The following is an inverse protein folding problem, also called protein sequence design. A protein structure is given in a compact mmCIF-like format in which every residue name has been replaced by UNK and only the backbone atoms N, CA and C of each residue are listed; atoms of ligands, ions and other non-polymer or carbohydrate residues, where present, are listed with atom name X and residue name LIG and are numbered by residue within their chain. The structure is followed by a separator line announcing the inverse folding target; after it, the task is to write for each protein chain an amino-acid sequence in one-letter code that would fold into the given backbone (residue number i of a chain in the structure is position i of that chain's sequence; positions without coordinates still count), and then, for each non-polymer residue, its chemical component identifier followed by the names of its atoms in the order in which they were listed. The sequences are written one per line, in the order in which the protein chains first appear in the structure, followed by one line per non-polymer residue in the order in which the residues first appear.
data_IF_973663032096
#
_entry.id   IF_973663032096
#
_cell.length_a   1.000
_cell.length_b   1.000
_cell.length_c   1.000
_cell.angle_alpha   90.00
_cell.angle_beta   90.00
_cell.angle_gamma   90.00
#
_symmetry.space_group_name_H-M   'P 1'
#
loop_
_entity.id
_entity.type
_entity.pdbx_description
1 polymer ?
#
# COMPACT_ATOMS: atom_id res chain seq x y z
N UNK A 1 48.19 -20.61 17.74
CA UNK A 1 47.99 -20.15 16.64
C UNK A 1 48.12 -21.15 15.56
N UNK A 2 46.46 -21.07 14.88
CA UNK A 2 46.58 -22.14 13.78
C UNK A 2 45.77 -21.75 12.65
N UNK A 3 45.97 -22.16 11.58
CA UNK A 3 45.56 -21.90 10.09
C UNK A 3 44.37 -21.32 9.84
N UNK A 4 43.80 -20.46 9.04
CA UNK A 4 42.39 -19.96 7.95
C UNK A 4 42.73 -20.37 7.09
N UNK A 5 41.64 -21.09 6.28
CA UNK A 5 41.96 -21.63 5.00
C UNK A 5 41.03 -20.06 4.20
N UNK A 6 42.29 -19.55 3.13
CA UNK A 6 41.79 -18.66 2.09
C UNK A 6 40.09 -19.41 1.40
N UNK A 7 39.61 -18.47 1.08
CA UNK A 7 38.35 -18.78 -0.10
C UNK A 7 38.56 -17.97 -1.19
N UNK A 8 39.04 -18.86 -2.11
CA UNK A 8 39.01 -17.71 -3.37
C UNK A 8 37.61 -17.51 -3.78
N UNK A 9 37.16 -16.73 -3.89
CA UNK A 9 36.06 -15.74 -4.92
C UNK A 9 36.40 -15.74 -6.25
N UNK A 10 35.46 -16.94 -7.22
CA UNK A 10 35.44 -16.89 -8.57
C UNK A 10 34.37 -15.98 -9.31
N UNK A 11 34.84 -15.00 -10.14
CA UNK A 11 34.03 -14.36 -10.51
C UNK A 11 33.09 -14.64 -11.95
N UNK A 12 31.82 -15.04 -11.71
CA UNK A 12 31.29 -15.30 -12.87
C UNK A 12 30.90 -14.24 -13.72
N UNK A 13 31.00 -13.70 -14.85
CA UNK A 13 31.09 -13.43 -15.94
C UNK A 13 29.54 -13.32 -16.22
N UNK A 14 29.02 -12.58 -16.73
CA UNK A 14 27.29 -12.43 -17.31
C UNK A 14 27.25 -11.86 -18.65
N UNK A 15 27.23 -12.89 -19.62
CA UNK A 15 26.83 -12.28 -21.10
C UNK A 15 25.69 -11.17 -21.43
N UNK A 16 25.45 -9.90 -21.60
CA UNK A 16 24.59 -9.45 -21.93
C UNK A 16 23.78 -9.55 -23.51
N UNK A 17 23.24 -10.46 -23.55
CA UNK A 17 22.23 -10.57 -25.04
C UNK A 17 21.20 -9.76 -25.08
N UNK A 18 21.94 -8.19 -26.19
CA UNK A 18 20.59 -7.15 -26.08
C UNK A 18 19.64 -7.65 -27.80
N UNK A 19 18.56 -7.76 -26.98
CA UNK A 19 17.24 -7.72 -28.15
C UNK A 19 16.86 -6.32 -28.40
N UNK A 20 16.45 -6.15 -29.55
CA UNK A 20 15.72 -4.75 -29.94
C UNK A 20 14.65 -5.28 -30.34
N UNK A 21 13.77 -4.38 -30.00
CA UNK A 21 12.06 -4.44 -30.21
C UNK A 21 11.87 -3.34 -30.87
N UNK A 22 11.33 -3.73 -32.46
CA UNK A 22 10.71 -2.46 -32.85
C UNK A 22 9.34 -2.33 -33.14
N UNK A 23 9.15 -0.57 -33.27
CA UNK A 23 7.63 -0.48 -33.13
C UNK A 23 6.90 -1.16 -34.08
N UNK A 24 5.54 -0.73 -33.22
CA UNK A 24 4.07 -0.84 -33.63
C UNK A 24 3.24 0.05 -33.13
N UNK A 25 2.84 0.89 -33.52
CA UNK A 25 1.94 1.87 -33.82
C UNK A 25 0.82 1.64 -34.58
N UNK A 26 -0.75 1.18 -34.18
CA UNK A 26 -2.18 1.56 -34.53
C UNK A 26 -2.87 1.03 -33.16
N UNK A 27 -3.72 1.84 -33.49
CA UNK A 27 -4.72 2.66 -33.83
C UNK A 27 -6.26 2.51 -33.81
N UNK A 28 -6.61 2.82 -32.48
CA UNK A 28 -7.99 2.58 -32.41
C UNK A 28 -8.52 3.53 -31.51
N UNK A 29 -9.48 4.76 -32.22
CA UNK A 29 -10.50 5.66 -31.82
C UNK A 29 -11.48 5.06 -31.62
N UNK A 30 -12.56 4.87 -30.67
CA UNK A 30 -13.87 4.44 -30.44
C UNK A 30 -14.63 5.51 -29.43
N UNK A 31 -15.51 6.48 -30.20
CA UNK A 31 -16.46 7.26 -29.93
C UNK A 31 -17.18 6.21 -28.89
N UNK A 32 -17.82 6.92 -27.95
CA UNK A 32 -18.94 6.51 -26.69
C UNK A 32 -19.78 7.83 -26.38
N UNK A 33 -20.66 7.74 -27.20
CA UNK A 33 -21.70 8.72 -26.43
C UNK A 33 -22.64 8.56 -25.33
N UNK A 34 -22.67 9.21 -24.57
CA UNK A 34 -23.29 9.01 -22.98
C UNK A 34 -24.74 9.63 -23.65
N UNK A 35 -26.13 8.73 -22.86
CA UNK A 35 -26.98 9.46 -23.10
C UNK A 35 -27.18 10.49 -21.39
N UNK A 36 -27.49 11.48 -21.57
CA UNK A 36 -28.07 12.40 -20.62
C UNK A 36 -29.03 11.29 -19.79
N UNK A 37 -29.36 11.36 -18.15
CA UNK A 37 -30.27 11.32 -18.17
C UNK A 37 -30.76 12.14 -16.87
N UNK A 38 -31.71 13.28 -16.62
CA UNK A 38 -32.14 13.98 -15.52
C UNK A 38 -32.74 13.57 -14.96
N UNK A 39 -33.30 13.69 -13.39
CA UNK A 39 -34.13 13.08 -12.57
C UNK A 39 -34.12 13.84 -11.39
N UNK A 40 -35.69 14.45 -10.97
CA UNK A 40 -35.58 15.24 -10.23
C UNK A 40 -35.45 14.98 -8.79
N UNK A 41 -35.66 16.33 -7.85
CA UNK A 41 -35.39 16.46 -6.39
C UNK A 41 -36.47 16.13 -6.04
N UNK A 42 -36.92 15.33 -4.48
CA UNK A 42 -38.09 15.55 -3.88
C UNK A 42 -37.60 15.09 -2.48
N UNK A 43 -37.48 15.73 -1.43
CA UNK A 43 -38.02 16.34 -0.49
C UNK A 43 -38.78 15.65 0.78
N UNK A 44 -38.21 15.94 1.66
CA UNK A 44 -38.39 15.14 2.98
C UNK A 44 -37.02 15.43 4.16
N UNK A 45 -37.69 16.40 4.73
CA UNK A 45 -36.50 16.21 6.37
C UNK A 45 -37.76 15.20 7.49
N UNK A 46 -36.93 14.83 8.32
CA UNK A 46 -37.40 15.90 9.87
C UNK A 46 -35.99 15.78 10.93
N UNK A 47 -36.59 17.03 11.57
CA UNK A 47 -35.66 17.17 12.45
C UNK A 47 -36.15 16.41 14.00
N UNK A 48 -35.13 16.70 15.05
CA UNK A 48 -35.00 16.15 16.16
C UNK A 48 -34.49 15.78 16.52
N UNK A 49 -33.39 15.58 17.98
CA UNK A 49 -33.72 16.80 18.99
C UNK A 49 -32.36 16.08 19.92
N UNK A 50 -31.48 17.18 20.29
CA UNK A 50 -30.52 16.66 21.34
C UNK A 50 -30.03 15.62 22.32
N UNK A 51 -29.16 15.60 22.17
CA UNK A 51 -28.37 14.87 23.21
C UNK A 51 -26.54 15.66 22.90
N UNK A 52 -26.69 16.94 23.70
CA UNK A 52 -25.67 17.92 24.56
C UNK A 52 -25.55 16.80 25.06
N UNK A 53 -23.74 16.49 24.75
CA UNK A 53 -22.95 15.97 26.20
C UNK A 53 -21.88 17.05 25.71
N UNK A 54 -21.21 17.76 26.68
CA UNK A 54 -19.95 18.45 27.94
C UNK A 54 -19.51 18.22 27.03
N UNK A 55 -17.35 18.96 27.09
CA UNK A 55 -15.95 18.54 26.65
C UNK A 55 -15.92 18.02 28.34
N UNK A 56 -15.38 17.63 28.43
CA UNK A 56 -13.97 17.21 29.46
C UNK A 56 -14.26 15.74 30.46
N UNK A 57 -13.49 14.73 30.22
CA UNK A 57 -12.96 14.14 31.15
C UNK A 57 -11.48 13.11 30.55
N UNK A 58 -10.67 13.68 31.06
CA UNK A 58 -9.02 12.97 30.16
C UNK A 58 -9.40 11.79 31.11
N UNK A 59 -8.49 10.74 30.51
CA UNK A 59 -8.45 9.66 31.13
C UNK A 59 -7.01 9.68 31.22
N UNK A 60 -6.32 9.38 32.16
CA UNK A 60 -4.61 9.40 32.32
C UNK A 60 -4.19 7.59 31.92
N UNK A 61 -3.26 7.68 31.01
CA UNK A 61 -2.06 6.57 30.87
C UNK A 61 -2.99 5.12 30.98
N UNK A 62 -3.38 4.71 29.73
CA UNK A 62 -3.51 3.29 29.11
C UNK A 62 -2.09 2.97 28.23
N UNK A 63 -1.07 2.32 29.00
CA UNK A 63 -0.48 1.60 27.53
C UNK A 63 -1.49 0.95 26.97
N UNK A 64 -0.91 0.70 25.56
CA UNK A 64 -1.73 0.34 24.54
C UNK A 64 -1.83 -1.23 24.81
N UNK A 65 -3.51 -1.41 24.65
CA UNK A 65 -2.94 -2.91 25.06
C UNK A 65 -2.80 -3.72 23.84
N UNK A 66 -1.63 -4.86 24.01
CA UNK A 66 -1.60 -5.79 22.86
C UNK A 66 -3.19 -6.20 22.80
N UNK A 67 -3.65 -6.66 21.55
CA UNK A 67 -4.88 -7.29 21.22
C UNK A 67 -5.58 -8.53 21.52
N UNK A 68 -6.25 -9.02 22.42
CA UNK A 68 -6.00 -10.58 22.57
C UNK A 68 -6.47 -11.26 20.86
N UNK A 69 -6.19 -12.23 20.62
CA UNK A 69 -6.51 -13.34 18.99
C UNK A 69 -7.86 -12.75 18.99
N UNK A 70 -8.41 -12.35 18.01
CA UNK A 70 -9.51 -11.83 16.83
C UNK A 70 -9.43 -12.90 16.31
N UNK A 71 -10.78 -13.78 16.56
CA UNK A 71 -10.55 -14.91 15.59
C UNK A 71 -10.78 -14.72 13.82
N UNK A 72 -9.56 -15.33 13.95
CA UNK A 72 -8.97 -14.92 12.53
C UNK A 72 -9.74 -15.24 10.98
N UNK A 73 -10.38 -14.35 10.40
CA UNK A 73 -11.27 -14.45 9.42
C UNK A 73 -10.04 -15.34 8.49
N UNK A 74 -10.63 -16.43 7.90
CA UNK A 74 -9.75 -16.86 7.30
C UNK A 74 -10.45 -16.52 5.82
N UNK A 75 -9.27 -16.53 4.55
CA UNK A 75 -9.66 -16.76 3.63
C UNK A 75 -9.37 -17.90 2.79
N UNK A 76 -9.46 -19.31 2.97
CA UNK A 76 -8.88 -20.29 2.86
C UNK A 76 -8.59 -20.72 1.44
N UNK A 77 -8.91 -20.16 0.51
CA UNK A 77 -8.93 -20.24 -0.67
C UNK A 77 -8.02 -19.20 -1.70
N UNK A 78 -7.54 -18.63 -0.52
CA UNK A 78 -6.14 -17.12 -0.97
C UNK A 78 -5.35 -17.47 -0.16
N UNK A 79 -3.73 -16.55 -1.02
CA UNK A 79 -2.74 -16.45 -0.02
C UNK A 79 -2.71 -15.74 1.36
N UNK A 80 -2.47 -15.94 2.48
CA UNK A 80 -2.84 -15.59 3.51
C UNK A 80 -2.03 -14.06 4.08
N UNK A 81 -1.54 -13.82 3.66
CA UNK A 81 -0.19 -12.68 3.50
C UNK A 81 -0.74 -11.55 3.42
N UNK A 82 -1.95 -11.46 2.92
CA UNK A 82 -2.99 -10.06 2.07
C UNK A 82 -4.80 -10.85 3.30
N UNK A 83 -5.22 -9.36 3.99
CA UNK A 83 -6.76 -9.52 4.42
C UNK A 83 -7.04 -8.02 4.16
N UNK A 84 -8.38 -8.08 3.71
CA UNK A 84 -8.82 -6.67 3.85
C UNK A 84 -8.90 -6.13 5.01
N UNK A 85 -8.71 -5.10 5.09
CA UNK A 85 -8.69 -3.82 6.29
C UNK A 85 -9.84 -3.48 6.57
N UNK A 86 -10.22 -3.33 8.40
CA UNK A 86 -11.13 -2.12 8.37
C UNK A 86 -11.18 -0.99 9.19
N UNK A 87 -11.67 0.07 9.03
CA UNK A 87 -11.76 0.74 10.00
C UNK A 87 -12.90 0.57 11.53
N UNK A 88 -12.28 0.23 12.38
CA UNK A 88 -13.23 -0.02 13.81
C UNK A 88 -13.92 1.65 13.97
N UNK A 89 -13.14 2.29 14.39
CA UNK A 89 -13.54 3.92 14.81
C UNK A 89 -12.86 5.28 14.29
N UNK A 90 -13.49 6.26 14.24
CA UNK A 90 -12.66 7.07 13.51
C UNK A 90 -13.37 8.33 14.59
N UNK A 91 -12.41 9.63 15.64
CA UNK A 91 -13.45 9.62 16.76
C UNK A 91 -12.32 11.04 17.20
N UNK A 92 -12.48 12.02 16.90
CA UNK A 92 -11.58 13.29 17.62
C UNK A 92 -10.22 13.35 16.72
N UNK A 93 -9.81 12.71 15.57
CA UNK A 93 -8.56 12.55 15.09
C UNK A 93 -7.80 11.32 15.24
N UNK A 94 -8.66 10.51 16.09
CA UNK A 94 -8.03 8.72 16.48
C UNK A 94 -8.21 7.97 15.38
N UNK A 95 -7.72 6.94 15.01
CA UNK A 95 -8.00 5.91 14.21
C UNK A 95 -7.85 4.75 14.76
N UNK A 96 -9.13 3.71 14.87
CA UNK A 96 -8.54 1.92 15.47
C UNK A 96 -8.75 1.55 14.05
N UNK A 97 -7.58 0.71 13.27
CA UNK A 97 -7.72 0.09 12.04
C UNK A 97 -7.38 -1.26 12.83
N UNK A 98 -8.33 -2.49 11.73
CA UNK A 98 -8.28 -4.07 11.88
C UNK A 98 -8.09 -4.80 10.85
N UNK A 99 -7.35 -6.13 10.80
CA UNK A 99 -6.69 -6.16 9.77
C UNK A 99 -4.89 -5.63 9.39
N UNK A 100 -4.71 -5.35 10.30
CA UNK A 100 -3.11 -4.82 10.12
C UNK A 100 -2.11 -6.35 10.24
N UNK A 101 -1.73 -6.16 9.12
CA UNK A 101 -0.42 -7.36 9.07
C UNK A 101 0.65 -6.93 10.42
N UNK A 102 1.30 -7.44 11.26
CA UNK A 102 2.65 -6.77 12.35
C UNK A 102 3.95 -8.00 11.94
N UNK A 103 3.57 -9.42 11.59
CA UNK A 103 4.90 -10.38 11.64
C UNK A 103 4.90 -11.36 10.90
N UNK A 104 5.51 -12.28 10.16
CA UNK A 104 5.45 -13.60 9.83
C UNK A 104 6.38 -14.37 10.60
N UNK A 105 5.55 -15.79 11.09
CA UNK A 105 6.16 -16.70 11.09
C UNK A 105 6.99 -17.56 10.41
N UNK A 106 8.31 -17.32 10.22
CA UNK A 106 9.23 -17.76 8.90
C UNK A 106 9.09 -19.45 8.77
N UNK A 107 9.43 -20.16 9.68
CA UNK A 107 8.72 -21.42 9.73
C UNK A 107 6.94 -22.28 8.87
N UNK A 108 6.50 -21.37 10.18
CA UNK A 108 5.32 -21.68 9.77
C UNK A 108 4.20 -21.19 8.30
N UNK A 109 5.34 -20.00 8.07
CA UNK A 109 4.75 -19.36 7.11
C UNK A 109 3.15 -18.45 7.19
N UNK A 110 3.15 -18.48 8.82
CA UNK A 110 1.95 -17.91 9.19
C UNK A 110 2.21 -16.50 9.51
N UNK A 111 0.75 -15.90 9.17
CA UNK A 111 1.15 -13.88 9.43
C UNK A 111 0.26 -13.78 10.64
N UNK A 112 0.63 -12.63 11.26
CA UNK A 112 -0.10 -12.19 12.59
C UNK A 112 -0.52 -10.86 12.08
N UNK A 113 -1.98 -10.79 12.83
CA UNK A 113 -2.85 -9.57 12.11
C UNK A 113 -3.56 -8.91 13.49
N UNK A 114 -3.89 -7.85 13.65
CA UNK A 114 -4.16 -7.25 14.77
C UNK A 114 -4.26 -6.12 14.70
N UNK A 115 -4.95 -5.15 15.37
CA UNK A 115 -5.60 -3.94 15.76
C UNK A 115 -4.17 -2.80 15.54
N UNK A 116 -4.51 -1.85 14.95
CA UNK A 116 -3.57 -0.48 15.22
C UNK A 116 -4.07 0.45 15.28
N UNK A 117 -3.94 1.33 16.62
CA UNK A 117 -4.41 2.55 16.79
C UNK A 117 -3.64 3.78 16.20
N UNK A 118 -4.30 4.51 16.12
CA UNK A 118 -3.48 5.89 15.04
C UNK A 118 -3.67 7.43 15.53
N UNK A 119 -2.62 8.27 15.23
CA UNK A 119 -3.83 9.66 15.59
C UNK A 119 -3.14 10.19 14.47
N UNK A 120 -3.96 11.10 13.93
CA UNK A 120 -3.70 12.36 13.21
C UNK A 120 -2.94 13.28 13.41
N UNK A 121 -2.79 13.77 14.72
CA UNK A 121 -1.61 13.97 15.79
C UNK A 121 -0.60 14.23 15.50
N UNK A 122 -0.22 12.49 15.71
CA UNK A 122 0.86 11.43 15.55
C UNK A 122 1.42 11.39 13.91
N UNK A 123 0.71 11.80 13.39
CA UNK A 123 1.40 11.55 11.88
C UNK A 123 2.22 12.33 11.78
N UNK A 124 3.82 12.48 11.13
CA UNK A 124 5.25 12.72 11.05
C UNK A 124 5.23 12.88 9.54
N UNK A 125 5.32 11.93 8.54
CA UNK A 125 5.67 11.93 7.77
C UNK A 125 4.96 11.00 6.82
N UNK A 126 4.77 11.27 5.39
CA UNK A 126 4.07 10.47 4.36
C UNK A 126 5.46 9.99 3.52
N UNK A 127 5.52 8.76 3.13
CA UNK A 127 6.74 8.21 1.62
C UNK A 127 5.53 7.25 0.72
N UNK A 128 6.35 7.82 -0.02
CA UNK A 128 5.85 7.26 -1.60
C UNK A 128 7.06 6.00 -1.78
N UNK A 129 6.67 4.77 -1.62
CA UNK A 129 7.35 3.32 -1.69
C UNK A 129 7.54 2.77 -3.03
N UNK A 130 8.82 1.85 -3.33
CA UNK A 130 8.85 1.27 -4.60
C UNK A 130 9.93 0.02 -3.76
N UNK A 131 9.19 -1.39 -4.25
CA UNK A 131 9.57 -2.94 -3.83
C UNK A 131 9.98 -3.08 -5.12
N UNK A 132 11.58 -3.49 -5.12
CA UNK A 132 11.63 -4.60 -7.00
C UNK A 132 10.73 -5.61 -6.66
N UNK A 133 10.08 -5.80 -7.65
CA UNK A 133 9.47 -7.03 -8.22
C UNK A 133 9.09 -7.08 -9.45
N UNK A 134 9.42 -7.79 -10.00
CA UNK A 134 9.07 -8.11 -11.81
C UNK A 134 9.22 -6.62 -12.51
N UNK A 135 7.94 -5.97 -12.46
CA UNK A 135 7.32 -4.65 -12.65
C UNK A 135 7.42 -3.29 -11.72
N UNK A 136 7.92 -4.12 -10.88
CA UNK A 136 8.06 -2.69 -9.43
C UNK A 136 6.66 -2.98 -8.98
N UNK A 137 6.43 -2.70 -7.69
CA UNK A 137 5.54 -2.10 -6.86
C UNK A 137 5.40 -1.14 -6.44
N UNK A 138 4.34 -0.15 -6.44
CA UNK A 138 4.43 0.87 -5.42
C UNK A 138 3.12 1.14 -4.17
N UNK A 139 3.19 1.90 -3.08
CA UNK A 139 2.71 1.93 -2.08
C UNK A 139 2.73 3.33 -1.22
N UNK A 140 2.27 3.21 -0.22
CA UNK A 140 2.16 4.44 0.60
C UNK A 140 2.34 4.16 1.96
N UNK A 141 3.23 4.55 2.75
CA UNK A 141 3.82 4.59 3.96
C UNK A 141 3.69 5.86 5.10
N UNK A 142 2.89 5.78 6.26
CA UNK A 142 2.80 6.38 6.98
C UNK A 142 3.70 6.56 8.05
N UNK A 143 4.65 7.30 8.77
CA UNK A 143 5.00 7.52 9.83
C UNK A 143 4.80 8.48 11.12
N UNK A 144 4.57 7.66 12.19
CA UNK A 144 3.83 8.64 13.29
C UNK A 144 4.87 8.33 14.16
N UNK A 145 5.03 9.42 15.30
CA UNK A 145 5.69 9.98 16.26
C UNK A 145 6.18 9.22 17.10
N UNK A 146 5.47 7.92 17.72
CA UNK A 146 5.70 6.71 18.55
C UNK A 146 6.35 5.51 17.95
N UNK A 147 7.05 5.77 16.43
CA UNK A 147 7.70 5.08 15.51
C UNK A 147 6.70 4.01 14.83
N UNK A 148 5.57 3.90 15.46
CA UNK A 148 5.07 3.69 14.39
C UNK A 148 4.99 3.29 12.67
N UNK A 149 4.85 2.90 11.86
CA UNK A 149 5.53 2.98 10.33
C UNK A 149 3.98 2.15 9.49
N UNK A 150 3.00 2.09 9.25
CA UNK A 150 2.40 1.54 8.01
C UNK A 150 1.95 1.97 7.08
N UNK A 151 2.27 0.53 6.31
CA UNK A 151 2.18 0.65 4.82
C UNK A 151 0.70 0.44 4.36
N UNK A 152 0.27 1.03 3.27
CA UNK A 152 -0.76 0.88 2.95
C UNK A 152 -0.70 0.34 1.19
N UNK A 153 -0.87 -0.54 0.84
CA UNK A 153 -0.69 -1.10 -0.55
C UNK A 153 -1.92 -1.79 -1.11
N UNK A 154 -2.24 -1.87 -2.73
CA UNK A 154 -2.84 -2.70 -3.16
C UNK A 154 -2.25 -3.40 -3.94
N UNK A 155 -2.72 -5.03 -3.88
CA UNK A 155 -2.34 -6.19 -4.07
C UNK A 155 -2.81 -7.07 -5.14
N UNK A 156 -2.39 -8.07 -6.22
CA UNK A 156 -3.50 -9.12 -6.55
C UNK A 156 -3.69 -10.00 -5.23
N UNK A 157 -4.96 -10.37 -5.27
CA UNK A 157 -5.19 -11.45 -4.36
C UNK A 157 -5.63 -12.82 -4.99
N UNK A 158 -4.04 -13.62 -4.63
CA UNK A 158 -4.19 -14.76 -5.53
C UNK A 158 -4.98 -15.78 -5.24
N UNK A 159 -4.86 -16.99 -5.90
CA UNK A 159 -5.24 -18.59 -4.76
C UNK A 159 -4.12 -19.20 -4.61
N UNK A 160 -4.15 -19.66 -3.44
CA UNK A 160 -3.14 -20.34 -3.04
C UNK A 160 -2.43 -21.42 -3.93
N UNK A 161 -0.80 -21.44 -3.93
CA UNK A 161 0.04 -21.76 -4.82
C UNK A 161 -0.12 -21.25 -6.12
N UNK A 162 -0.75 -20.14 -6.92
CA UNK A 162 -0.86 -20.02 -7.89
C UNK A 162 0.37 -18.90 -8.10
N UNK A 163 0.97 -18.73 -8.99
CA UNK A 163 2.31 -17.73 -9.40
C UNK A 163 1.84 -16.27 -10.16
N UNK A 164 2.43 -15.55 -9.87
CA UNK A 164 1.73 -14.56 -10.05
C UNK A 164 2.42 -14.31 -11.78
N UNK A 165 1.35 -13.42 -12.63
CA UNK A 165 1.95 -13.37 -13.94
C UNK A 165 1.51 -11.71 -13.90
N UNK A 166 2.32 -10.91 -13.47
CA UNK A 166 1.75 -9.25 -14.06
C UNK A 166 1.37 -9.08 -15.82
N UNK A 167 1.74 -9.75 -16.18
CA UNK A 167 1.42 -9.44 -17.82
C UNK A 167 0.40 -10.16 -17.99
N UNK A 168 0.04 -11.24 -18.65
CA UNK A 168 -0.77 -11.79 -19.05
C UNK A 168 -2.12 -12.21 -18.01
N UNK A 169 -2.02 -12.44 -16.65
CA UNK A 169 -2.94 -12.93 -15.83
C UNK A 169 -3.90 -10.98 -15.24
N UNK A 170 -2.27 -10.11 -14.93
CA UNK A 170 -2.78 -8.82 -14.84
C UNK A 170 -3.64 -7.84 -15.61
N UNK A 171 -3.42 -8.44 -17.11
CA UNK A 171 -4.04 -7.40 -18.05
C UNK A 171 -5.64 -8.56 -18.42
N UNK A 172 -5.78 -9.48 -17.67
CA UNK A 172 -7.61 -10.19 -18.41
C UNK A 172 -7.79 -10.35 -17.08
N UNK A 173 -7.07 -9.27 -15.79
CA UNK A 173 -8.36 -9.28 -14.91
C UNK A 173 -8.47 -11.06 -13.73
N UNK A 174 -7.85 -11.48 -13.89
CA UNK A 174 -7.54 -12.65 -13.46
C UNK A 174 -7.60 -13.10 -11.61
N UNK A 175 -6.64 -11.90 -11.68
CA UNK A 175 -6.70 -11.81 -9.77
C UNK A 175 -7.83 -10.81 -9.11
N UNK A 176 -8.17 -11.11 -7.83
CA UNK A 176 -9.09 -10.25 -7.02
C UNK A 176 -7.83 -9.05 -6.71
N UNK A 177 -8.75 -7.93 -6.33
CA UNK A 177 -8.07 -6.88 -5.55
C UNK A 177 -8.08 -7.05 -4.18
N UNK A 178 -7.17 -6.97 -3.83
CA UNK A 178 -6.75 -6.76 -2.17
C UNK A 178 -5.98 -5.08 -1.77
N UNK A 179 -6.87 -4.82 -0.71
CA UNK A 179 -6.14 -3.17 -0.31
C UNK A 179 -5.44 -4.13 1.47
N UNK A 180 -4.52 -3.71 1.78
CA UNK A 180 -3.16 -4.44 2.75
C UNK A 180 -2.95 -3.60 3.49
N UNK A 181 -2.90 -3.34 4.77
CA UNK A 181 -2.46 -2.23 5.94
C UNK A 181 -1.66 -3.62 6.65
N UNK A 182 0.11 -3.33 6.81
CA UNK A 182 1.26 -3.91 6.62
C UNK A 182 1.70 -3.08 7.65
N UNK A 183 2.84 -3.18 8.72
CA UNK A 183 3.54 -2.80 9.63
C UNK A 183 4.99 -2.16 8.35
N UNK A 184 5.76 -1.72 8.59
CA UNK A 184 6.76 -1.54 7.93
C UNK A 184 8.02 -2.70 7.95
N UNK A 185 7.71 -3.55 9.26
CA UNK A 185 8.82 -4.44 9.49
C UNK A 185 8.25 -5.22 9.59
N UNK A 186 7.19 -5.87 9.07
CA UNK A 186 6.30 -7.81 8.05
C UNK A 186 6.67 -6.93 6.98
N UNK A 187 6.71 -5.69 6.61
CA UNK A 187 6.65 -5.42 4.78
C UNK A 187 8.09 -5.98 4.14
N UNK A 188 9.04 -5.02 4.90
CA UNK A 188 10.51 -5.84 4.69
C UNK A 188 10.62 -7.13 5.29
N UNK A 189 10.84 -7.58 6.54
CA UNK A 189 10.44 -9.03 6.01
C UNK A 189 10.49 -10.15 5.38
N UNK A 190 9.00 -9.61 4.83
CA UNK A 190 8.57 -10.16 3.36
C UNK A 190 8.97 -9.75 2.20
N UNK A 191 9.68 -8.43 1.86
CA UNK A 191 10.05 -8.06 1.03
C UNK A 191 11.70 -8.53 0.38
N UNK A 192 12.44 -7.89 1.94
CA UNK A 192 13.78 -8.17 1.48
C UNK A 192 14.11 -9.36 1.80
N UNK A 193 13.73 -10.17 3.62
CA UNK A 193 14.19 -10.95 4.26
C UNK A 193 13.49 -12.35 3.30
N UNK A 194 12.23 -12.20 3.00
CA UNK A 194 11.95 -13.42 2.18
C UNK A 194 12.02 -13.53 0.81
N UNK A 195 11.27 -12.47 0.01
CA UNK A 195 11.46 -12.39 -1.29
C UNK A 195 13.12 -11.82 -1.97
N UNK A 196 14.15 -11.63 -1.03
CA UNK A 196 15.61 -11.24 -1.41
C UNK A 196 15.12 -9.57 -2.38
N UNK A 197 14.19 -9.41 -2.15
CA UNK A 197 14.18 -8.42 -2.78
C UNK A 197 14.66 -6.24 -2.24
N UNK A 198 14.80 -5.80 -2.80
CA UNK A 198 14.82 -4.26 -2.42
C UNK A 198 13.56 -3.15 -2.32
N UNK A 199 13.82 -2.40 -1.21
CA UNK A 199 12.74 -1.22 -0.85
C UNK A 199 13.19 0.39 -0.70
N UNK A 200 12.84 0.49 -2.05
CA UNK A 200 13.25 2.33 -1.90
C UNK A 200 12.01 3.15 -1.02
N UNK A 201 12.18 3.70 -0.42
CA UNK A 201 11.33 5.01 0.31
C UNK A 201 11.63 6.27 0.24
N UNK A 202 10.64 6.76 -0.05
CA UNK A 202 10.74 8.79 -0.47
C UNK A 202 9.79 9.41 0.52
N UNK A 203 10.31 10.44 1.43
CA UNK A 203 9.34 11.21 1.20
C UNK A 203 8.55 11.83 0.90
N UNK A 204 7.75 12.57 0.69
CA UNK A 204 6.37 13.11 -0.09
C UNK A 204 6.94 14.88 0.47
N UNK A 205 6.82 15.37 -0.20
CA UNK A 205 7.15 16.53 0.12
C UNK A 205 5.83 17.38 -0.35
N UNK A 206 5.17 17.34 0.72
CA UNK A 206 3.49 17.89 0.41
C UNK A 206 3.21 18.84 2.10
N UNK A 207 2.40 19.74 2.12
CA UNK A 207 2.13 20.19 3.84
C UNK A 207 1.14 19.34 4.50
N UNK A 208 1.55 19.21 5.32
CA UNK A 208 0.73 18.99 7.00
C UNK A 208 -0.40 18.63 6.26
N UNK A 209 -1.23 19.31 5.74
CA UNK A 209 -3.00 19.37 5.47
C UNK A 209 -2.93 18.01 4.32
N UNK A 210 -2.26 18.00 3.55
CA UNK A 210 -1.70 16.95 2.29
C UNK A 210 -1.61 15.57 2.93
N UNK A 211 -0.87 15.62 3.87
CA UNK A 211 -0.19 14.03 4.30
C UNK A 211 -1.16 14.00 5.30
N UNK A 212 -2.60 14.77 6.02
CA UNK A 212 -3.64 14.36 6.69
C UNK A 212 -4.76 13.71 5.74
N UNK A 213 -4.83 14.46 4.90
CA UNK A 213 -5.53 14.05 3.65
C UNK A 213 -5.07 12.59 2.35
N UNK A 214 -3.75 12.34 2.26
CA UNK A 214 -3.17 11.30 1.92
C UNK A 214 -3.47 9.80 2.82
N UNK A 215 -3.69 10.51 4.55
CA UNK A 215 -3.73 9.87 5.44
C UNK A 215 -5.61 8.59 5.33
N UNK A 216 -6.31 9.90 5.26
CA UNK A 216 -7.68 9.98 5.26
C UNK A 216 -7.94 8.79 3.83
N UNK A 217 -7.60 9.67 2.69
CA UNK A 217 -8.13 8.80 1.36
C UNK A 217 -6.95 7.36 1.63
N UNK A 218 -6.15 7.19 1.89
CA UNK A 218 -5.94 5.63 1.77
C UNK A 218 -5.98 5.29 2.62
N UNK A 219 -6.60 5.03 3.82
CA UNK A 219 -7.68 4.68 4.92
C UNK A 219 -8.88 4.14 4.38
N UNK A 220 -9.35 4.98 3.54
CA UNK A 220 -10.85 5.13 3.25
C UNK A 220 -10.74 4.05 2.20
N UNK A 221 -9.67 3.95 1.24
CA UNK A 221 -9.54 3.09 0.08
C UNK A 221 -9.06 2.01 0.41
N UNK A 222 -7.94 1.54 1.83
CA UNK A 222 -7.83 0.43 2.00
C UNK A 222 -9.05 -0.15 2.79
N UNK A 223 -10.08 0.42 3.51
CA UNK A 223 -11.07 -0.30 3.99
C UNK A 223 -12.46 -0.20 3.68
N UNK A 224 -13.03 0.32 2.43
CA UNK A 224 -14.06 0.27 1.49
C UNK A 224 -13.82 -1.59 1.13
N UNK A 225 -15.19 -1.82 0.68
CA UNK A 225 -15.66 -2.97 0.07
C UNK A 225 -15.16 -3.03 -1.24
N UNK A 226 -14.04 -3.86 -1.76
CA UNK A 226 -13.95 -3.95 -2.97
C UNK A 226 -14.37 -5.47 -3.34
N UNK A 227 -15.42 -6.12 -3.12
CA UNK A 227 -15.62 -7.54 -3.64
C UNK A 227 -15.83 -7.07 -5.26
N UNK A 228 -15.59 -8.06 -6.10
CA UNK A 228 -15.78 -8.10 -7.20
C UNK A 228 -15.01 -7.19 -8.14
N UNK A 229 -13.75 -6.50 -7.32
CA UNK A 229 -12.96 -5.82 -8.19
C UNK A 229 -11.81 -7.01 -8.49
N UNK A 230 -11.40 -6.41 -9.70
CA UNK A 230 -10.07 -7.23 -10.57
C UNK A 230 -8.96 -5.98 -10.33
N UNK A 231 -7.87 -6.71 -10.17
CA UNK A 231 -6.67 -6.33 -10.45
C UNK A 231 -6.29 -6.13 -12.00
N UNK A 232 -6.56 -5.28 -12.11
CA UNK A 232 -5.74 -4.89 -13.75
C UNK A 232 -4.06 -4.08 -13.87
N UNK A 233 -3.26 -4.51 -14.39
CA UNK A 233 -1.63 -4.03 -14.65
C UNK A 233 -2.04 -2.76 -14.45
N UNK A 234 -2.78 -1.57 -15.71
CA UNK A 234 -2.82 -0.69 -16.11
C UNK A 234 -3.25 0.46 -14.89
N UNK A 235 -4.96 -0.17 -15.11
CA UNK A 235 -5.68 0.55 -14.43
C UNK A 235 -6.30 0.52 -12.91
N UNK A 236 -5.93 -0.53 -12.71
CA UNK A 236 -6.70 -1.09 -11.29
C UNK A 236 -5.25 -1.70 -10.37
N UNK A 237 -4.13 -1.24 -10.26
CA UNK A 237 -2.91 -1.44 -9.89
C UNK A 237 -2.36 -1.00 -8.56
N UNK A 238 -1.36 -1.43 -8.04
CA UNK A 238 -0.58 -1.13 -7.07
C UNK A 238 -0.27 0.97 -7.13
N UNK A 239 -0.03 1.04 -8.24
CA UNK A 239 0.63 2.34 -9.36
C UNK A 239 -0.29 2.83 -9.19
N UNK A 240 -1.50 2.55 -10.11
CA UNK A 240 -2.98 2.95 -10.22
C UNK A 240 -3.58 4.09 -9.36
N UNK A 241 -3.36 2.91 -8.27
CA UNK A 241 -4.35 3.23 -6.96
C UNK A 241 -3.57 4.21 -6.02
N UNK A 242 -2.04 3.98 -5.84
CA UNK A 242 -1.20 5.15 -5.31
C UNK A 242 -1.61 6.53 -5.94
N UNK A 243 -1.29 6.53 -7.04
CA UNK A 243 -1.31 7.56 -7.44
C UNK A 243 -2.96 8.24 -7.79
N UNK A 244 -3.77 7.32 -7.62
CA UNK A 244 -5.65 8.26 -7.41
C UNK A 244 -5.45 8.39 -5.70
N UNK A 245 -4.94 8.03 -4.69
CA UNK A 245 -4.51 8.77 -3.87
C UNK A 245 -4.35 9.95 -3.61
N UNK A 246 -2.83 9.74 -4.39
CA UNK A 246 -2.10 11.26 -4.36
C UNK A 246 -3.07 12.50 -4.77
N UNK A 247 -3.26 11.72 -6.12
CA UNK A 247 -3.77 12.84 -6.72
C UNK A 247 -4.78 13.48 -6.24
N UNK A 248 -6.14 12.60 -5.21
CA UNK A 248 -7.36 13.22 -4.73
C UNK A 248 -6.72 14.03 -3.44
N UNK A 249 -5.98 13.30 -2.78
CA UNK A 249 -5.26 14.09 -1.37
C UNK A 249 -4.43 15.23 -1.57
N UNK A 250 -4.27 15.31 -2.39
CA UNK A 250 -3.05 17.23 -3.11
C UNK A 250 -4.12 17.70 -4.05
N UNK A 251 -4.82 17.14 -5.25
CA UNK A 251 -5.42 17.86 -5.86
C UNK A 251 -4.28 17.93 -6.97
N UNK A 252 -3.18 17.55 -7.17
CA UNK A 252 -1.99 17.59 -7.83
C UNK A 252 -2.29 16.32 -8.90
N UNK A 253 -2.79 16.49 -10.42
CA UNK A 253 -3.42 16.07 -11.74
C UNK A 253 -1.30 15.28 -11.86
N UNK A 254 -1.93 13.60 -11.78
CA UNK A 254 -0.98 12.92 -12.69
C UNK A 254 -1.65 12.02 -13.94
N UNK A 255 -1.39 11.85 -14.91
CA UNK A 255 -1.72 11.08 -15.80
C UNK A 255 -2.33 9.68 -15.12
N UNK A 256 -3.04 9.23 -14.55
CA UNK A 256 -3.69 8.08 -13.91
C UNK A 256 -3.95 7.00 -15.06
N UNK A 257 -3.11 5.72 -14.45
CA UNK A 257 -3.53 5.12 -15.22
C UNK A 257 -2.83 4.18 -16.23
N UNK A 258 -1.47 4.44 -16.63
CA UNK A 258 -0.57 3.64 -17.60
C UNK A 258 1.16 3.23 -17.31
N UNK A 259 0.89 3.97 -16.17
CA UNK A 259 3.00 3.97 -16.01
C UNK A 259 3.48 2.65 -14.94
N UNK A 260 4.41 2.14 -15.63
CA UNK A 260 4.68 1.29 -14.30
C UNK A 260 5.40 2.19 -13.12
N UNK A 261 5.53 0.71 -11.97
CA UNK A 261 5.84 1.56 -10.51
C UNK A 261 7.19 2.56 -10.68
N UNK A 262 8.35 2.13 -11.45
CA UNK A 262 9.39 3.05 -11.78
C UNK A 262 8.98 4.39 -12.94
N UNK A 263 8.70 3.96 -13.71
CA UNK A 263 7.94 5.19 -14.26
C UNK A 263 7.94 6.50 -13.59
N UNK A 264 6.25 6.10 -12.36
CA UNK A 264 5.57 7.02 -11.50
C UNK A 264 6.91 7.30 -10.71
N UNK A 265 7.36 6.66 -9.99
CA UNK A 265 9.32 7.26 -9.02
C UNK A 265 9.43 8.45 -10.26
N UNK A 266 9.90 7.78 -11.24
CA UNK A 266 10.96 9.02 -11.98
C UNK A 266 9.90 10.26 -12.40
N UNK A 267 8.37 10.29 -12.08
CA UNK A 267 7.68 11.27 -12.84
C UNK A 267 7.42 12.16 -11.47
N UNK A 268 7.16 11.14 -10.31
CA UNK A 268 7.13 11.98 -8.86
C UNK A 268 8.40 12.97 -8.64
N UNK A 269 9.42 12.71 -9.04
CA UNK A 269 10.92 12.98 -8.73
C UNK A 269 11.04 13.99 -9.95
N UNK A 270 10.78 14.04 -10.93
CA UNK A 270 10.97 15.43 -11.61
C UNK A 270 10.16 16.42 -11.61
N UNK A 271 8.65 16.12 -11.16
CA UNK A 271 7.93 17.41 -10.45
C UNK A 271 8.32 17.47 -8.98
N UNK A 272 9.14 17.04 -8.29
CA UNK A 272 9.71 17.70 -6.99
C UNK A 272 9.22 17.07 -5.89
N UNK A 273 8.33 16.25 -5.75
CA UNK A 273 6.90 15.53 -4.81
C UNK A 273 8.38 14.87 -4.03
N UNK A 274 9.26 14.21 -4.43
CA UNK A 274 10.18 13.19 -3.84
C UNK A 274 11.34 14.00 -3.42
N UNK A 275 11.68 13.35 -1.87
CA UNK A 275 12.57 13.85 -1.16
C UNK A 275 13.94 12.90 -1.26
N UNK A 276 14.57 12.69 -0.53
CA UNK A 276 16.11 11.53 -0.78
C UNK A 276 15.81 10.48 -0.56
N UNK A 277 16.22 9.17 -0.91
CA UNK A 277 15.88 7.91 -1.04
C UNK A 277 16.24 7.66 0.11
N UNK A 278 15.78 6.61 0.69
CA UNK A 278 16.30 5.75 1.87
C UNK A 278 15.46 4.01 1.30
N UNK A 279 17.40 3.19 1.28
CA UNK A 279 16.96 2.22 0.42
C UNK A 279 17.42 1.16 1.67
N UNK A 280 16.47 0.01 1.41
CA UNK A 280 16.23 -0.79 2.33
C UNK A 280 16.84 -2.65 1.52
N UNK A 281 17.76 -2.88 1.94
CA UNK A 281 18.04 -4.40 1.07
C UNK A 281 18.84 -5.59 2.13
N UNK A 282 19.32 -6.35 1.63
CA UNK A 282 19.86 -7.78 2.64
C UNK A 282 20.81 -7.05 3.69
N UNK A 283 21.24 -5.79 3.28
CA UNK A 283 22.39 -5.43 4.46
C UNK A 283 22.14 -4.63 5.27
N UNK A 284 21.16 -4.14 5.08
CA UNK A 284 20.28 -3.23 6.22
C UNK A 284 19.14 -3.11 6.90
N UNK A 285 18.34 -3.90 6.60
CA UNK A 285 17.32 -4.17 6.90
C UNK A 285 16.84 -4.36 7.96
N UNK A 286 17.70 -4.92 9.07
CA UNK A 286 17.06 -5.72 10.36
C UNK A 286 17.96 -4.29 11.39
N UNK A 287 18.19 -2.94 10.94
CA UNK A 287 18.77 -1.88 11.41
C UNK A 287 18.41 -0.99 11.75
N UNK A 288 17.08 -0.94 11.55
CA UNK A 288 15.81 0.25 11.60
C UNK A 288 15.37 0.03 13.30
#
# INVERSE_FOLDING_TARGET
MGPRPHYIRVKKLYIIRVKSYTSFLRGFFVFLSLPLFAAAVHGGTPALGDLLLAPGAGIPGVAAPVPAPVQAETFPEYDQDRKPARQLSKAGGVRVLDGVRFERDAEKNIYRWGQLRVEDAALEEVYFGFRSASVGHNYLMFSFKDGTRLVVEVLPWKKKGEKFDPIVAGMTGKYDLVWNLVSFDSFLETAVGRDGLYVDIYPLKVSREEKLRLLDEAITEATRDHRGEKYHTFFNSCSSNAIKVFTRATGHHLVVGRMLPSVVIKHLKLRGFLGERQHYDASNWRNL
#
